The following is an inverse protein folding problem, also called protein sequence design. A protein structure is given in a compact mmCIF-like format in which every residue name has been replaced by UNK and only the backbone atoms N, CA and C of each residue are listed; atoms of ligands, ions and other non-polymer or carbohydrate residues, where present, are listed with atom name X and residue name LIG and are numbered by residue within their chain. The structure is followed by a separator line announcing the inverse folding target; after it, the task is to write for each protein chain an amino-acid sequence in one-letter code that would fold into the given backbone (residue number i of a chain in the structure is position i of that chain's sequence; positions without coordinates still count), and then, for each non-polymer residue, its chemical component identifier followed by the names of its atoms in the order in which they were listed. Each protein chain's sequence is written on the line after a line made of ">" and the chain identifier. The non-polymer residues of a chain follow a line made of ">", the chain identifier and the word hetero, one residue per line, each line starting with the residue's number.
data_IF_550214133223
#
_entry.id   IF_550214133223
#
_cell.length_a   1.000
_cell.length_b   1.000
_cell.length_c   1.000
_cell.angle_alpha   90.00
_cell.angle_beta   90.00
_cell.angle_gamma   90.00
#
_symmetry.space_group_name_H-M   'P 1'
#
loop_
_entity.id
_entity.type
_entity.pdbx_description
1 polymer ?
#
# COMPACT_ATOMS: atom_id res chain seq x y z
N UNK A 1 6.41 -0.92 17.66
CA UNK A 1 5.74 -0.36 16.77
C UNK A 1 4.08 -0.28 16.89
N UNK A 2 3.28 1.05 16.38
CA UNK A 2 1.71 0.64 15.68
C UNK A 2 2.07 0.80 14.90
N UNK A 3 0.51 0.74 13.84
CA UNK A 3 0.03 1.55 12.68
C UNK A 3 -1.75 1.06 12.62
N UNK A 4 -1.95 2.47 12.29
CA UNK A 4 -3.66 2.21 11.87
C UNK A 4 -4.13 2.93 10.99
N UNK A 5 -4.87 2.11 10.26
CA UNK A 5 -4.70 2.37 8.76
C UNK A 5 -6.65 2.64 8.45
N UNK A 6 -7.20 3.74 7.56
CA UNK A 6 -8.01 3.53 7.82
C UNK A 6 -8.48 3.58 5.66
N UNK A 7 -9.28 2.66 5.47
CA UNK A 7 -10.14 2.92 4.35
C UNK A 7 -11.22 3.74 3.83
N UNK A 8 -11.96 4.76 3.74
CA UNK A 8 -13.37 5.37 3.63
C UNK A 8 -13.54 5.99 2.08
N UNK A 9 -14.95 5.36 2.13
CA UNK A 9 -15.48 6.13 0.70
C UNK A 9 -15.70 7.42 0.74
N UNK A 10 -15.14 7.98 -0.14
CA UNK A 10 -15.62 9.14 -0.86
C UNK A 10 -16.77 9.38 -1.98
N UNK A 11 -17.50 10.87 -2.08
CA UNK A 11 -18.33 10.57 -2.60
C UNK A 11 -17.84 10.16 -4.59
N UNK A 12 -16.57 10.76 -4.38
CA UNK A 12 -15.97 10.40 -6.12
C UNK A 12 -14.81 9.15 -5.77
N UNK A 13 -14.74 8.20 -4.81
CA UNK A 13 -13.39 7.36 -4.98
C UNK A 13 -13.46 7.18 -4.06
N UNK A 14 -11.89 6.99 -3.30
CA UNK A 14 -11.58 6.13 -1.98
C UNK A 14 -10.42 7.13 -1.29
N UNK A 15 -10.69 7.01 0.03
CA UNK A 15 -9.47 8.26 1.31
C UNK A 15 -8.69 6.66 1.79
N UNK A 16 -7.97 7.04 1.98
CA UNK A 16 -6.56 6.14 2.68
C UNK A 16 -5.64 6.93 3.68
N UNK A 17 -5.89 6.77 4.81
CA UNK A 17 -4.52 6.97 5.86
C UNK A 17 -4.02 6.02 6.41
N UNK A 18 -2.69 6.48 6.31
CA UNK A 18 -1.84 5.57 7.52
C UNK A 18 -1.47 6.33 8.84
N UNK A 19 -1.39 5.95 9.53
CA UNK A 19 -0.48 6.50 11.03
C UNK A 19 0.12 5.33 11.63
N UNK A 20 1.87 5.20 11.15
CA UNK A 20 2.71 4.61 12.17
C UNK A 20 3.49 5.24 12.95
N UNK A 21 3.81 4.80 14.05
CA UNK A 21 5.03 5.06 14.86
C UNK A 21 5.45 3.56 14.97
N UNK A 22 7.26 3.48 14.74
CA UNK A 22 8.10 2.42 14.45
C UNK A 22 9.19 3.25 15.66
N UNK A 23 10.05 2.26 16.33
CA UNK A 23 11.21 2.30 17.38
C UNK A 23 12.05 1.41 16.66
N UNK A 24 13.24 2.04 16.33
CA UNK A 24 14.09 1.33 15.78
C UNK A 24 15.64 1.53 17.09
N UNK A 25 15.89 0.36 17.17
CA UNK A 25 17.01 0.53 18.62
C UNK A 25 18.43 -0.78 17.79
N UNK A 26 19.08 0.46 18.22
CA UNK A 26 20.71 -0.09 17.50
C UNK A 26 21.39 -0.68 18.72
N UNK A 27 22.38 -1.43 17.85
CA UNK A 27 23.22 -1.85 18.77
C UNK A 27 23.83 -1.61 20.03
N UNK A 28 24.04 0.10 19.69
CA UNK A 28 25.04 0.95 20.25
C UNK A 28 24.25 1.36 21.63
N UNK A 29 22.78 1.32 21.72
CA UNK A 29 21.95 1.32 22.51
C UNK A 29 21.05 2.87 22.49
N UNK A 30 21.36 3.82 21.05
CA UNK A 30 20.61 4.51 20.71
C UNK A 30 19.38 4.08 20.18
N UNK A 31 18.77 5.22 20.15
CA UNK A 31 16.82 5.00 19.52
C UNK A 31 16.49 5.89 18.52
N UNK A 32 16.25 5.42 17.30
CA UNK A 32 15.02 6.38 16.49
C UNK A 32 13.76 6.09 17.13
N UNK A 33 13.12 7.17 16.72
CA UNK A 33 11.57 7.20 16.84
C UNK A 33 11.20 7.78 15.22
N UNK A 34 10.63 6.68 14.40
CA UNK A 34 9.84 7.30 13.55
C UNK A 34 8.43 7.02 13.51
N UNK A 35 7.35 8.48 13.10
CA UNK A 35 6.03 9.05 12.92
C UNK A 35 6.17 9.20 11.68
N UNK A 36 5.38 8.33 11.06
CA UNK A 36 4.75 8.99 10.04
C UNK A 36 2.90 8.95 9.79
N UNK A 37 3.12 9.86 9.07
CA UNK A 37 1.83 10.04 8.71
C UNK A 37 0.92 10.33 7.20
N UNK A 38 0.54 9.14 6.06
CA UNK A 38 -0.15 9.39 4.76
C UNK A 38 -1.36 9.10 4.67
N UNK A 39 -1.70 10.18 3.98
CA UNK A 39 -2.72 10.36 3.51
C UNK A 39 -3.09 10.26 1.89
N UNK A 40 -3.94 9.66 1.21
CA UNK A 40 -4.24 9.38 -0.40
C UNK A 40 -6.06 9.47 -0.61
N UNK A 41 -6.05 9.79 -1.66
CA UNK A 41 -7.17 9.87 -2.40
C UNK A 41 -7.30 9.36 -3.63
N UNK A 42 -7.92 8.53 -4.05
CA UNK A 42 -8.25 7.79 -5.25
C UNK A 42 -9.71 7.64 -5.66
N UNK A 43 -9.54 8.09 -7.18
CA UNK A 43 -10.38 8.09 -8.04
C UNK A 43 -11.36 6.60 -8.44
N UNK A 44 -12.94 6.86 -8.40
CA UNK A 44 -13.24 5.85 -8.45
C UNK A 44 -13.14 5.39 -9.96
N UNK A 45 -12.86 5.36 -11.11
CA UNK A 45 -12.08 5.22 -12.20
C UNK A 45 -11.00 4.80 -12.25
N UNK A 46 -10.28 5.23 -10.87
CA UNK A 46 -8.72 4.57 -10.90
C UNK A 46 -7.93 5.08 -11.93
N UNK A 47 -7.80 6.65 -12.31
CA UNK A 47 -7.36 7.60 -13.05
C UNK A 47 -6.92 8.87 -12.91
N UNK A 48 -7.04 9.04 -11.36
CA UNK A 48 -6.73 9.88 -10.54
C UNK A 48 -6.51 9.81 -9.21
N UNK A 49 -4.99 9.99 -8.67
CA UNK A 49 -4.97 9.07 -7.43
C UNK A 49 -3.73 11.40 -6.87
N UNK A 50 -4.20 11.48 -5.46
CA UNK A 50 -3.34 12.13 -4.44
C UNK A 50 -2.57 11.49 -3.55
N UNK A 51 -1.74 11.96 -2.92
CA UNK A 51 -0.68 11.31 -1.67
C UNK A 51 -0.40 12.85 -1.07
N UNK A 52 -0.14 12.54 0.13
CA UNK A 52 0.84 13.83 1.32
C UNK A 52 1.38 12.42 2.26
N UNK A 53 2.87 12.74 2.67
CA UNK A 53 3.54 12.09 3.40
C UNK A 53 3.96 13.04 4.48
N UNK A 54 3.97 12.83 5.87
CA UNK A 54 4.52 13.66 7.02
C UNK A 54 5.44 12.87 7.80
N UNK A 55 7.01 12.89 7.73
CA UNK A 55 7.76 12.18 8.39
C UNK A 55 8.45 12.63 9.54
N UNK A 56 8.49 12.61 10.41
CA UNK A 56 9.02 12.75 11.74
C UNK A 56 10.05 11.74 12.70
N UNK A 57 11.06 11.63 12.38
CA UNK A 57 12.45 11.02 12.57
C UNK A 57 13.07 12.09 13.96
N UNK A 58 13.87 10.97 14.97
CA UNK A 58 14.37 11.74 16.04
C UNK A 58 15.68 12.44 15.26
N UNK A 59 16.29 10.93 14.56
CA UNK A 59 17.86 11.03 13.86
C UNK A 59 17.71 12.19 12.49
N UNK A 60 17.09 11.71 11.66
CA UNK A 60 16.65 12.73 10.37
C UNK A 60 15.81 14.06 10.42
N UNK A 61 14.96 13.88 11.12
CA UNK A 61 14.02 15.16 11.75
C UNK A 61 12.92 14.70 10.63
N UNK A 62 12.57 15.82 10.43
CA UNK A 62 10.91 16.19 9.58
C UNK A 62 11.25 16.39 8.42
N UNK A 63 10.03 15.56 7.37
CA UNK A 63 9.88 15.69 5.94
C UNK A 63 8.73 15.67 5.68
N UNK A 64 8.08 16.55 4.98
CA UNK A 64 7.16 16.68 4.05
C UNK A 64 6.73 16.72 3.14
N UNK A 65 6.26 15.90 1.68
CA UNK A 65 6.14 15.42 0.56
C UNK A 65 5.07 14.94 0.10
N UNK A 66 4.52 15.69 -1.18
CA UNK A 66 2.82 14.72 -1.87
C UNK A 66 3.37 15.05 -3.25
N UNK A 67 2.31 14.44 -3.91
CA UNK A 67 2.04 14.51 -5.22
C UNK A 67 0.65 14.23 -5.90
N UNK A 68 0.96 13.92 -6.97
CA UNK A 68 -0.61 13.37 -7.93
C UNK A 68 -0.55 13.16 -9.00
N UNK A 69 -1.41 12.39 -9.41
CA UNK A 69 -1.45 11.44 -10.71
C UNK A 69 -2.22 11.58 -11.64
N UNK A 70 -2.44 11.58 -12.79
CA UNK A 70 -3.15 11.83 -13.80
C UNK A 70 -2.75 10.84 -14.50
N UNK A 71 -4.35 9.75 -15.16
CA UNK A 71 -3.63 8.90 -16.07
C UNK A 71 -4.66 9.20 -17.32
N UNK A 72 -4.58 9.04 -18.45
CA UNK A 72 -5.46 8.79 -19.46
C UNK A 72 -5.96 7.02 -19.99
N UNK A 73 -7.15 7.46 -20.60
CA UNK A 73 -7.78 6.38 -21.08
C UNK A 73 -6.78 5.15 -21.09
N UNK A 74 -5.75 4.93 -21.77
CA UNK A 74 -5.40 3.20 -21.60
C UNK A 74 -4.12 3.20 -20.29
N UNK A 75 -4.59 4.27 -19.24
CA UNK A 75 -3.62 4.11 -18.18
C UNK A 75 -2.16 4.31 -18.62
N UNK A 76 -1.66 5.16 -19.34
CA UNK A 76 -0.70 5.91 -19.31
C UNK A 76 -1.04 6.77 -18.82
N UNK A 77 0.42 7.78 -18.25
CA UNK A 77 0.26 9.27 -17.25
C UNK A 77 1.71 9.90 -16.79
N UNK A 78 1.18 10.94 -15.93
CA UNK A 78 2.25 11.49 -15.36
C UNK A 78 1.53 11.41 -13.79
N UNK A 79 2.90 11.70 -13.13
CA UNK A 79 3.08 11.52 -11.73
C UNK A 79 4.09 13.06 -11.24
N UNK A 80 3.53 13.95 -10.52
CA UNK A 80 3.70 15.22 -10.43
C UNK A 80 3.91 15.60 -8.67
N UNK A 81 5.20 15.95 -8.46
CA UNK A 81 6.14 15.76 -6.85
C UNK A 81 5.99 17.19 -6.39
N UNK A 82 5.88 17.64 -4.98
CA UNK A 82 6.12 18.97 -4.33
C UNK A 82 7.22 19.25 -4.16
N UNK A 83 7.95 18.03 -4.38
CA UNK A 83 9.91 17.77 -4.44
C UNK A 83 10.30 18.69 -5.61
N UNK A 84 9.66 18.02 -6.68
CA UNK A 84 10.30 17.85 -8.01
C UNK A 84 9.05 18.59 -9.23
N UNK A 85 8.76 19.56 -8.99
CA UNK A 85 7.40 20.05 -9.70
C UNK A 85 7.63 20.03 -10.62
N UNK A 86 8.87 20.59 -11.83
CA UNK A 86 8.76 21.09 -13.03
C UNK A 86 9.86 19.38 -13.71
N UNK A 87 9.44 18.54 -13.34
CA UNK A 87 10.08 16.67 -13.51
C UNK A 87 8.43 16.04 -13.54
N UNK A 88 7.68 16.15 -14.37
CA UNK A 88 7.10 14.53 -14.19
C UNK A 88 7.56 13.45 -14.25
N UNK A 89 7.16 12.13 -13.08
CA UNK A 89 7.18 11.02 -13.82
C UNK A 89 6.43 10.36 -14.41
N UNK A 90 7.14 9.75 -16.08
CA UNK A 90 6.43 9.09 -16.73
C UNK A 90 5.65 8.11 -16.39
N UNK A 91 4.33 7.71 -16.23
CA UNK A 91 4.18 6.41 -16.07
C UNK A 91 3.52 5.43 -17.77
N UNK A 92 3.72 4.03 -17.56
CA UNK A 92 3.83 3.57 -18.54
C UNK A 92 2.51 3.49 -18.48
N UNK A 93 1.19 2.30 -19.95
CA UNK A 93 0.56 2.27 -19.95
C UNK A 93 -0.09 1.46 -18.96
N UNK A 94 -1.32 0.93 -18.63
CA UNK A 94 -1.73 -0.39 -17.06
C UNK A 94 -1.11 -0.05 -16.00
N UNK A 95 -0.46 1.22 -15.67
CA UNK A 95 0.02 1.73 -14.53
C UNK A 95 -1.42 1.48 -13.43
N UNK A 96 -1.31 0.85 -12.40
CA UNK A 96 -2.44 0.47 -11.05
C UNK A 96 -2.23 1.53 -10.37
N UNK A 97 -3.32 2.16 -9.83
CA UNK A 97 -3.17 2.95 -8.61
C UNK A 97 -3.57 2.02 -7.00
N UNK A 98 -2.87 2.37 -5.99
CA UNK A 98 -3.43 1.45 -4.97
C UNK A 98 -4.57 0.51 -4.70
N UNK A 99 -5.60 1.65 -4.73
CA UNK A 99 -6.80 0.85 -4.70
C UNK A 99 -7.03 -0.07 -5.11
N UNK A 100 -7.30 0.60 -6.80
CA UNK A 100 -7.41 -0.57 -8.37
C UNK A 100 -6.64 -1.87 -8.40
N UNK A 101 -5.38 -2.02 -7.75
CA UNK A 101 -4.21 -2.57 -7.23
C UNK A 101 -4.93 -4.00 -6.65
N UNK A 102 -5.77 -3.28 -5.09
CA UNK A 102 -6.21 -3.78 -4.17
C UNK A 102 -7.35 -4.77 -4.90
N UNK A 103 -8.06 -4.08 -5.31
CA UNK A 103 -9.30 -4.77 -6.16
C UNK A 103 -8.68 -5.62 -7.13
N UNK A 104 -7.84 -5.62 -8.06
CA UNK A 104 -7.30 -6.63 -9.02
C UNK A 104 -6.43 -7.67 -8.40
N UNK A 105 -5.94 -7.88 -6.81
CA UNK A 105 -5.66 -8.73 -5.96
C UNK A 105 -6.53 -10.01 -5.60
N UNK A 106 -7.63 -8.89 -5.36
CA UNK A 106 -8.92 -9.81 -4.90
C UNK A 106 -9.62 -10.63 -5.82
N UNK A 107 -9.67 -9.87 -6.81
CA UNK A 107 -10.40 -10.33 -8.27
C UNK A 107 -9.60 -11.71 -8.80
N UNK A 108 -7.96 -11.65 -8.86
CA UNK A 108 -7.12 -12.66 -9.56
C UNK A 108 -7.24 -14.01 -8.15
N UNK A 109 -6.77 -13.71 -6.43
CA UNK A 109 -7.35 -14.63 -5.36
C UNK A 109 -8.97 -15.64 -5.84
N UNK A 110 -9.96 -14.35 -6.19
CA UNK A 110 -10.92 -15.33 -5.73
C UNK A 110 -11.50 -16.05 -7.24
N UNK A 111 -10.94 -15.23 -8.51
CA UNK A 111 -10.72 -15.95 -9.96
C UNK A 111 -9.58 -17.68 -9.65
N UNK A 112 -9.10 -17.42 -8.58
CA UNK A 112 -8.09 -18.66 -8.66
C UNK A 112 -6.75 -18.64 -9.09
N UNK A 113 -6.58 -17.38 -9.65
CA UNK A 113 -5.46 -17.10 -10.37
C UNK A 113 -4.23 -17.53 -9.46
N UNK A 114 -3.11 -17.88 -9.79
CA UNK A 114 -1.58 -17.98 -9.53
C UNK A 114 -0.52 -17.37 -9.23
N UNK A 115 -0.70 -16.60 -10.34
CA UNK A 115 0.22 -15.32 -10.53
C UNK A 115 -0.40 -13.94 -11.04
N UNK A 116 0.22 -13.06 -10.64
CA UNK A 116 -0.14 -11.82 -11.31
C UNK A 116 0.97 -10.51 -11.26
N UNK A 117 1.24 -10.32 -12.49
CA UNK A 117 2.27 -9.37 -12.76
C UNK A 117 1.83 -7.98 -12.94
N UNK A 118 2.29 -6.71 -12.34
CA UNK A 118 1.69 -5.50 -12.39
C UNK A 118 2.74 -4.15 -12.50
N UNK A 119 1.89 -3.24 -12.70
CA UNK A 119 3.21 -1.85 -12.56
C UNK A 119 2.05 -0.74 -12.11
N UNK A 120 2.81 -0.85 -10.75
CA UNK A 120 2.04 0.08 -9.56
C UNK A 120 2.83 1.41 -9.26
N UNK A 121 1.79 2.27 -9.05
CA UNK A 121 2.31 3.96 -8.79
C UNK A 121 2.08 3.20 -6.78
N UNK A 122 3.09 3.85 -6.51
CA UNK A 122 3.21 3.39 -5.07
C UNK A 122 2.81 4.68 -3.83
N UNK A 123 2.62 5.93 -4.53
CA UNK A 123 2.94 7.68 -3.26
C UNK A 123 3.74 7.48 -2.84
N UNK A 124 5.18 6.73 -3.27
CA UNK A 124 6.25 7.46 -2.73
C UNK A 124 7.26 8.44 -3.40
N UNK A 125 8.21 8.64 -2.29
CA UNK A 125 9.46 9.76 -3.71
C UNK A 125 9.76 9.35 -4.79
N UNK A 126 10.01 9.90 -5.83
CA UNK A 126 9.83 9.76 -7.18
C UNK A 126 10.95 8.69 -7.58
N UNK A 127 11.74 8.45 -7.03
CA UNK A 127 12.53 7.35 -7.60
C UNK A 127 12.28 5.71 -6.91
N UNK A 128 11.09 6.07 -6.27
CA UNK A 128 10.65 4.76 -5.53
C UNK A 128 9.09 4.27 -5.52
N UNK A 129 8.14 5.55 -6.39
CA UNK A 129 6.79 5.86 -6.55
C UNK A 129 6.38 4.69 -8.00
N UNK A 130 7.59 4.41 -8.62
CA UNK A 130 6.71 3.17 -9.62
C UNK A 130 7.85 2.28 -9.22
N UNK A 131 6.70 1.03 -9.39
CA UNK A 131 7.21 -0.50 -8.95
C UNK A 131 6.67 -1.22 -10.27
N UNK A 132 7.60 -2.13 -10.50
CA UNK A 132 7.37 -3.20 -10.44
C UNK A 132 7.13 -4.54 -9.82
N UNK A 133 5.47 -5.32 -10.43
CA UNK A 133 5.16 -6.40 -8.82
C UNK A 133 5.19 -7.29 -9.44
N UNK A 134 5.44 -8.58 -8.97
CA UNK A 134 5.02 -9.88 -8.86
C UNK A 134 4.35 -10.75 -7.52
N UNK A 135 2.80 -10.87 -8.01
CA UNK A 135 2.28 -11.63 -6.59
C UNK A 135 1.99 -12.96 -7.13
N UNK A 136 2.58 -13.93 -5.44
CA UNK A 136 2.07 -15.30 -5.84
C UNK A 136 0.81 -15.36 -5.09
N UNK A 137 -0.53 -15.65 -5.51
CA UNK A 137 -1.38 -15.97 -4.93
C UNK A 137 -1.75 -17.54 -4.19
N UNK A 138 -1.67 -17.53 -2.78
CA UNK A 138 -1.88 -18.99 -2.29
C UNK A 138 -3.79 -19.39 -2.45
N UNK A 139 -3.95 -20.42 -1.67
CA UNK A 139 -5.30 -20.95 -1.58
C UNK A 139 -6.14 -20.46 -0.37
N UNK A 140 -7.38 -19.84 -0.42
CA UNK A 140 -8.15 -19.94 0.17
C UNK A 140 -7.78 -20.88 1.75
N UNK A 141 -8.07 -19.90 3.02
CA UNK A 141 -7.18 -21.16 4.62
C UNK A 141 -8.34 -20.34 4.89
N UNK A 142 -9.43 -21.61 4.86
CA UNK A 142 -10.57 -21.65 6.11
C UNK A 142 -9.55 -21.36 7.86
N UNK A 143 -10.15 -20.17 8.42
CA UNK A 143 -9.46 -20.18 9.48
C UNK A 143 -10.26 -18.45 9.71
N UNK A 144 -11.17 -18.83 10.46
CA UNK A 144 -12.19 -18.02 11.09
C UNK A 144 -11.56 -16.82 12.00
N UNK A 145 -12.09 -15.55 11.86
CA UNK A 145 -11.55 -14.45 13.25
C UNK A 145 -12.61 -14.13 14.00
N UNK A 146 -12.30 -14.71 15.14
CA UNK A 146 -12.83 -14.06 16.48
C UNK A 146 -12.04 -12.27 16.53
N UNK A 147 -13.27 -11.53 17.38
CA UNK A 147 -12.86 -10.08 17.34
C UNK A 147 -12.56 -9.01 16.51
N UNK A 148 -13.50 -9.54 15.20
CA UNK A 148 -13.79 -8.37 13.98
C UNK A 148 -14.93 -7.97 13.73
N UNK A 149 -15.64 -8.27 14.79
CA UNK A 149 -17.00 -7.73 14.36
C UNK A 149 -18.16 -8.36 13.08
N UNK A 150 -18.34 -7.10 12.73
CA UNK A 150 -18.83 -7.39 11.43
C UNK A 150 -17.98 -6.84 10.19
N UNK A 151 -16.39 -7.18 10.58
CA UNK A 151 -15.65 -7.09 9.05
C UNK A 151 -14.73 -8.80 9.52
N UNK A 152 -15.74 -9.99 10.01
CA UNK A 152 -14.98 -10.89 10.60
C UNK A 152 -15.27 -11.42 9.14
N UNK A 153 -15.06 -12.43 8.76
CA UNK A 153 -14.84 -13.23 7.29
C UNK A 153 -14.31 -15.12 7.77
N UNK A 154 -14.82 -15.88 7.38
CA UNK A 154 -14.42 -17.68 7.54
C UNK A 154 -13.43 -17.80 7.06
N UNK A 155 -12.19 -17.19 6.39
CA UNK A 155 -11.29 -17.12 6.46
C UNK A 155 -10.20 -16.13 5.54
N UNK A 156 -9.28 -16.01 4.88
CA UNK A 156 -8.30 -14.97 4.12
C UNK A 156 -7.68 -16.22 2.65
N UNK A 157 -7.24 -15.26 1.79
CA UNK A 157 -6.15 -15.62 0.78
C UNK A 157 -4.61 -15.29 1.71
N UNK A 158 -3.65 -16.10 1.43
CA UNK A 158 -2.36 -15.91 1.59
C UNK A 158 -1.97 -15.44 0.24
N UNK A 159 -1.13 -14.00 0.25
CA UNK A 159 -0.98 -13.45 -0.60
C UNK A 159 0.45 -12.77 -0.56
N UNK A 160 1.47 -13.12 -1.37
CA UNK A 160 2.73 -12.79 -1.18
C UNK A 160 3.50 -11.79 -2.30
N UNK A 161 3.85 -10.29 -2.59
CA UNK A 161 4.12 -9.16 -3.72
C UNK A 161 5.42 -9.07 -3.38
N UNK A 162 6.37 -9.42 -4.02
CA UNK A 162 7.47 -9.17 -4.73
C UNK A 162 7.48 -7.58 -5.41
N UNK A 163 8.06 -6.77 -5.07
CA UNK A 163 8.37 -5.90 -5.71
C UNK A 163 9.81 -4.68 -5.99
N UNK A 164 9.61 -4.72 -7.25
CA UNK A 164 10.81 -4.47 -8.32
C UNK A 164 10.94 -3.27 -8.95
N UNK A 165 12.06 -2.13 -8.75
CA UNK A 165 12.72 -1.05 -9.32
C UNK A 165 12.54 -1.58 -11.02
N UNK A 166 11.54 -0.51 -11.41
CA UNK A 166 11.94 -0.62 -13.21
C UNK A 166 13.23 -0.78 -13.89
N UNK A 167 14.26 -0.18 -12.91
CA UNK A 167 15.66 -0.24 -13.54
C UNK A 167 16.49 -1.45 -13.56
N UNK A 168 15.93 -2.30 -12.58
CA UNK A 168 16.62 -3.24 -11.74
C UNK A 168 17.30 -4.29 -12.85
N UNK A 169 18.29 -4.99 -12.52
CA UNK A 169 18.85 -5.57 -12.96
C UNK A 169 19.33 -7.20 -12.68
N UNK A 170 19.02 -7.33 -11.55
CA UNK A 170 18.82 -8.55 -10.76
C UNK A 170 17.63 -8.94 -10.63
N UNK A 171 17.08 -10.33 -10.14
CA UNK A 171 16.03 -10.88 -10.36
C UNK A 171 15.43 -11.21 -8.45
N UNK A 172 16.66 -9.98 -7.90
CA UNK A 172 15.85 -9.78 -6.25
C UNK A 172 15.07 -8.67 -5.94
N UNK A 173 14.05 -8.35 -5.73
CA UNK A 173 12.92 -7.47 -5.07
C UNK A 173 13.94 -6.76 -4.32
N UNK A 174 13.62 -5.61 -4.16
CA UNK A 174 13.79 -4.68 -3.16
C UNK A 174 13.05 -4.82 -1.79
N UNK A 175 11.99 -5.23 -2.06
CA UNK A 175 11.30 -5.79 -0.83
C UNK A 175 10.38 -6.45 -0.95
N UNK A 176 9.65 -7.78 -0.14
CA UNK A 176 8.46 -8.45 -0.37
C UNK A 176 7.62 -8.29 0.97
N UNK A 177 6.10 -8.18 0.44
CA UNK A 177 5.23 -7.94 0.65
C UNK A 177 4.71 -9.34 1.11
N UNK A 178 4.05 -10.08 2.21
CA UNK A 178 3.32 -11.51 2.70
C UNK A 178 2.30 -10.87 3.57
N UNK A 179 0.36 -11.03 2.86
CA UNK A 179 0.10 -10.77 3.87
C UNK A 179 -1.29 -11.86 3.93
N UNK A 180 -2.20 -11.97 4.68
CA UNK A 180 -3.67 -12.78 4.87
C UNK A 180 -4.53 -11.56 4.30
N UNK A 181 -5.37 -12.04 3.32
CA UNK A 181 -6.06 -11.12 2.93
C UNK A 181 -7.92 -11.51 3.13
N UNK A 182 -8.70 -10.72 3.33
CA UNK A 182 -10.09 -11.27 3.54
C UNK A 182 -10.65 -10.98 2.33
N UNK A 183 -12.04 -11.44 2.13
CA UNK A 183 -12.33 -11.39 0.45
C UNK A 183 -13.15 -9.73 0.82
N UNK A 184 -13.21 -8.83 2.09
CA UNK A 184 -13.31 -7.50 2.13
C UNK A 184 -12.29 -6.63 2.41
N UNK A 185 -10.99 -7.29 1.56
CA UNK A 185 -10.25 -6.26 2.07
C UNK A 185 -9.37 -6.46 3.16
N UNK A 186 -9.81 -6.54 3.86
CA UNK A 186 -9.33 -6.62 5.29
C UNK A 186 -7.94 -7.69 5.38
N UNK A 187 -7.07 -7.28 5.82
CA UNK A 187 -5.54 -7.60 6.11
C UNK A 187 -5.36 -7.64 7.27
N UNK A 188 -5.16 -8.99 7.99
CA UNK A 188 -5.07 -9.29 9.29
C UNK A 188 -3.82 -9.59 9.75
N UNK A 189 -2.78 -9.80 9.18
CA UNK A 189 -1.37 -9.82 9.15
C UNK A 189 -0.74 -9.80 8.24
N UNK A 190 0.50 -8.84 8.08
CA UNK A 190 1.18 -9.32 7.31
C UNK A 190 2.73 -9.08 7.44
N UNK A 191 4.06 -9.49 6.84
CA UNK A 191 5.62 -9.59 6.66
C UNK A 191 5.76 -8.22 5.80
N UNK A 192 6.87 -7.85 5.94
CA UNK A 192 7.16 -6.49 5.42
C UNK A 192 9.00 -7.22 5.30
N UNK A 193 9.38 -7.88 4.39
CA UNK A 193 10.84 -8.14 4.13
C UNK A 193 11.92 -7.45 3.67
N UNK A 194 12.69 -6.67 3.99
CA UNK A 194 13.59 -5.50 3.09
C UNK A 194 14.99 -6.62 2.80
N UNK A 195 14.54 -7.77 3.28
CA UNK A 195 16.52 -8.59 2.61
C UNK A 195 17.50 -8.88 3.91
N UNK A 196 17.54 -7.80 4.76
CA UNK A 196 18.02 -7.33 5.76
C UNK A 196 17.63 -7.53 7.67
N UNK A 197 16.19 -7.15 7.27
CA UNK A 197 15.43 -7.35 8.42
C UNK A 197 13.90 -7.51 7.43
N UNK A 198 13.61 -7.65 8.57
CA UNK A 198 11.70 -7.68 8.34
C UNK A 198 10.29 -7.01 9.72
N UNK A 199 9.60 -6.49 8.80
CA UNK A 199 8.35 -6.06 10.08
C UNK A 199 7.19 -6.70 10.04
N UNK A 200 7.10 -7.39 11.39
CA UNK A 200 5.82 -7.75 11.36
C UNK A 200 4.57 -7.16 11.87
N UNK A 201 3.16 -7.45 11.72
CA UNK A 201 2.54 -6.63 12.13
C UNK A 201 0.95 -7.64 12.11
N UNK A 202 0.37 -7.52 13.20
CA UNK A 202 -1.10 -8.76 13.50
C UNK A 202 -2.06 -7.36 13.64
N UNK A 203 -3.27 -7.60 13.10
CA UNK A 203 -4.08 -6.62 13.38
C UNK A 203 -4.73 -7.33 15.08
N UNK A 204 -4.73 -5.93 15.84
CA UNK A 204 -5.01 -5.75 17.00
C UNK A 204 -6.87 -5.57 17.32
N UNK A 205 -7.33 -4.98 16.10
CA UNK A 205 -8.59 -4.03 16.26
C UNK A 205 -8.98 -4.30 15.03
N UNK A 206 -10.52 -3.90 14.82
CA UNK A 206 -10.88 -3.13 13.21
C UNK A 206 -12.04 -3.35 13.56
N UNK A 207 -12.66 -1.76 13.10
CA UNK A 207 -14.00 -1.36 13.24
C UNK A 207 -14.46 -0.67 11.92
N UNK A 208 -15.52 -0.86 11.50
CA UNK A 208 -16.31 0.14 10.25
C UNK A 208 -16.22 1.29 10.47
N UNK A 209 -16.15 2.14 9.34
CA UNK A 209 -16.14 3.38 9.07
C UNK A 209 -17.77 4.13 8.92
N UNK A 210 -17.80 5.14 8.61
CA UNK A 210 -18.78 5.64 8.57
C UNK A 210 -19.35 6.00 6.86
N UNK A 211 -19.99 5.62 5.86
CA UNK A 211 -20.02 5.50 4.86
C UNK A 211 -20.52 7.72 4.72
N UNK A 212 -19.82 8.17 3.10
CA UNK A 212 -19.87 9.68 2.98
C UNK A 212 -20.99 9.71 3.06
N UNK A 213 -21.58 11.10 3.29
CA UNK A 213 -23.05 11.49 2.86
C UNK A 213 -22.64 12.69 1.27
N UNK A 214 -23.56 12.03 0.41
CA UNK A 214 -23.34 12.60 -0.78
C UNK A 214 -24.59 13.23 -1.44
N UNK A 215 -24.39 14.37 -1.89
CA UNK A 215 -25.16 15.29 -2.30
C UNK A 215 -25.40 14.89 -3.86
#
# INVERSE_FOLDING_TARGET
>A
GRSAFSIERDCGGWRSVEDYMIQFLGDDGQSDNLLSHFESWESDSGNMYSFDILEESTMDGRREFGGFVELDGDFTGRAFFSMEPDVPLVLPNETLLPIRHVHKLLESAEAGQKILGATLFTGNEPDTALMKTNTVFGGWREEPSDGLGALADEGYYQINIAYFQPSAKTAEPRYEIQFAMQRNGLVREYEINYGDFSIRAKLTSAETVSAPTCS
#
